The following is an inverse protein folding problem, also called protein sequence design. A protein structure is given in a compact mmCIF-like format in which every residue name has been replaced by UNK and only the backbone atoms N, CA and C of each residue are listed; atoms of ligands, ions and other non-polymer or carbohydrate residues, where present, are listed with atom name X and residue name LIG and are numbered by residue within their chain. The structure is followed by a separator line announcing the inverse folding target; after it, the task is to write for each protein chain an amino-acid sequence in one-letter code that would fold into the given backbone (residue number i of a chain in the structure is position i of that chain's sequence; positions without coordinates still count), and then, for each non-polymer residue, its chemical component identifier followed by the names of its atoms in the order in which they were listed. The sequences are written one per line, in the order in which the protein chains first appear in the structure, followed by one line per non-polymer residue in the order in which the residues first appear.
data_IF_225210340382
#
_entry.id   IF_225210340382
#
_cell.length_a   1.000
_cell.length_b   1.000
_cell.length_c   1.000
_cell.angle_alpha   90.00
_cell.angle_beta   90.00
_cell.angle_gamma   90.00
#
_symmetry.space_group_name_H-M   'P 1'
#
loop_
_entity.id
_entity.type
_entity.pdbx_description
1 polymer ?
2 non-polymer ?
3 non-polymer ?
4 water ?
#
# COMPACT_ATOMS: atom_id res chain seq x y z
N UNK A 7 -6.01 18.64 31.16
CA UNK A 7 -4.91 19.59 31.03
C UNK A 7 -3.85 19.08 30.06
N UNK A 8 -3.55 17.79 30.14
CA UNK A 8 -2.58 17.17 29.24
C UNK A 8 -3.00 17.28 27.77
N UNK A 9 -4.29 17.10 27.51
CA UNK A 9 -4.81 17.18 26.15
C UNK A 9 -4.51 18.52 25.50
N UNK A 10 -4.72 19.61 26.24
CA UNK A 10 -4.48 20.96 25.73
C UNK A 10 -3.00 21.17 25.43
N UNK A 11 -2.15 20.69 26.33
CA UNK A 11 -0.70 20.80 26.16
C UNK A 11 -0.21 20.08 24.91
N UNK A 12 -0.68 18.84 24.73
CA UNK A 12 -0.30 18.06 23.56
C UNK A 12 -0.86 18.68 22.28
N UNK A 13 -2.11 19.13 22.34
CA UNK A 13 -2.77 19.76 21.20
C UNK A 13 -2.01 21.01 20.74
N UNK A 14 -1.69 21.88 21.69
CA UNK A 14 -1.00 23.13 21.37
C UNK A 14 0.38 22.85 20.77
N UNK A 15 1.05 21.82 21.28
CA UNK A 15 2.36 21.43 20.77
C UNK A 15 2.27 21.02 19.30
N UNK A 16 1.34 20.13 18.99
CA UNK A 16 1.18 19.65 17.61
C UNK A 16 0.52 20.67 16.69
N UNK A 17 0.11 21.80 17.24
CA UNK A 17 -0.41 22.92 16.44
C UNK A 17 0.64 24.01 16.26
N UNK A 18 1.82 23.81 16.83
CA UNK A 18 2.89 24.80 16.73
C UNK A 18 4.24 24.16 16.41
N UNK A 19 5.15 24.20 17.37
CA UNK A 19 6.51 23.69 17.17
C UNK A 19 6.52 22.20 16.84
N UNK A 20 5.56 21.47 17.40
CA UNK A 20 5.46 20.05 17.14
C UNK A 20 5.00 19.74 15.73
N UNK A 21 4.13 20.58 15.19
CA UNK A 21 3.66 20.42 13.82
C UNK A 21 4.82 20.48 12.84
N UNK A 22 5.64 21.52 12.96
CA UNK A 22 6.74 21.73 12.04
C UNK A 22 7.81 20.64 12.15
N UNK A 23 8.14 20.24 13.38
CA UNK A 23 9.18 19.23 13.58
C UNK A 23 8.74 17.85 13.13
N UNK A 24 7.51 17.48 13.45
CA UNK A 24 7.03 16.15 13.12
C UNK A 24 6.55 15.99 11.67
N UNK A 25 6.09 17.08 11.05
CA UNK A 25 5.72 17.03 9.64
C UNK A 25 6.97 16.81 8.80
N UNK A 26 8.12 17.28 9.29
CA UNK A 26 9.38 17.08 8.59
C UNK A 26 9.86 15.64 8.76
N UNK A 27 9.71 15.10 9.96
CA UNK A 27 10.08 13.72 10.23
C UNK A 27 9.20 12.76 9.44
N UNK A 28 7.89 12.98 9.49
CA UNK A 28 6.93 12.12 8.81
C UNK A 28 6.90 12.40 7.31
N UNK A 29 7.59 13.44 6.88
CA UNK A 29 7.66 13.79 5.47
C UNK A 29 8.77 13.06 4.75
N UNK A 30 9.22 13.62 3.62
CA UNK A 30 10.25 12.97 2.81
C UNK A 30 11.42 13.89 2.49
N UNK A 31 11.45 15.06 3.14
CA UNK A 31 12.52 16.01 2.93
C UNK A 31 13.80 15.63 3.65
N UNK A 32 14.84 16.43 3.45
CA UNK A 32 16.13 16.18 4.09
C UNK A 32 16.06 16.44 5.59
N UNK A 33 16.61 15.51 6.36
CA UNK A 33 16.64 15.62 7.82
C UNK A 33 17.99 15.16 8.38
N UNK A 34 18.30 15.57 9.60
CA UNK A 34 19.52 15.12 10.27
C UNK A 34 19.41 13.66 10.71
N UNK A 35 20.51 13.10 11.21
CA UNK A 35 20.56 11.67 11.51
C UNK A 35 19.58 11.24 12.62
N UNK A 36 19.35 12.12 13.58
CA UNK A 36 18.39 11.81 14.66
C UNK A 36 16.98 11.70 14.10
N UNK A 37 16.55 12.73 13.38
CA UNK A 37 15.22 12.74 12.79
C UNK A 37 15.05 11.64 11.74
N UNK A 38 16.12 11.36 11.01
CA UNK A 38 16.09 10.31 9.99
C UNK A 38 15.87 8.94 10.62
N UNK A 39 16.55 8.70 11.74
CA UNK A 39 16.41 7.44 12.46
C UNK A 39 14.98 7.26 12.95
N UNK A 40 14.39 8.34 13.45
CA UNK A 40 13.02 8.31 13.95
C UNK A 40 12.04 8.13 12.79
N UNK A 41 12.34 8.74 11.65
CA UNK A 41 11.53 8.54 10.46
C UNK A 41 11.53 7.08 10.05
N UNK A 42 12.72 6.48 10.04
CA UNK A 42 12.86 5.07 9.66
C UNK A 42 12.13 4.16 10.64
N UNK A 43 12.28 4.42 11.93
CA UNK A 43 11.62 3.65 12.96
C UNK A 43 10.11 3.72 12.83
N UNK A 44 9.59 4.94 12.71
CA UNK A 44 8.16 5.14 12.54
C UNK A 44 7.64 4.48 11.26
N UNK A 45 8.41 4.58 10.19
CA UNK A 45 8.03 3.95 8.94
C UNK A 45 7.92 2.44 9.10
N UNK A 46 8.80 1.86 9.91
CA UNK A 46 8.75 0.42 10.18
C UNK A 46 7.48 0.03 10.92
N UNK A 47 7.08 0.85 11.90
CA UNK A 47 5.86 0.60 12.64
C UNK A 47 4.65 0.65 11.71
N UNK A 48 4.57 1.70 10.91
CA UNK A 48 3.49 1.85 9.94
C UNK A 48 3.45 0.67 8.99
N UNK A 49 4.61 0.32 8.42
CA UNK A 49 4.70 -0.80 7.49
C UNK A 49 4.28 -2.12 8.11
N UNK A 50 4.62 -2.32 9.39
CA UNK A 50 4.27 -3.55 10.09
C UNK A 50 2.77 -3.69 10.24
N UNK A 51 2.10 -2.59 10.56
CA UNK A 51 0.66 -2.59 10.77
C UNK A 51 -0.08 -2.80 9.45
N UNK A 52 0.39 -2.13 8.40
CA UNK A 52 -0.20 -2.31 7.07
C UNK A 52 -0.04 -3.77 6.65
N UNK A 53 1.13 -4.34 6.90
CA UNK A 53 1.41 -5.72 6.52
C UNK A 53 0.48 -6.69 7.22
N UNK A 54 0.19 -6.45 8.50
CA UNK A 54 -0.75 -7.28 9.25
C UNK A 54 -2.11 -7.29 8.57
N UNK A 55 -2.62 -6.11 8.25
CA UNK A 55 -3.97 -5.97 7.71
C UNK A 55 -4.08 -6.48 6.28
N UNK A 56 -3.01 -6.29 5.51
CA UNK A 56 -2.96 -6.83 4.15
C UNK A 56 -2.96 -8.36 4.17
N UNK A 57 -2.18 -8.93 5.10
CA UNK A 57 -2.04 -10.38 5.20
C UNK A 57 -3.37 -11.07 5.51
N UNK A 58 -4.24 -10.38 6.25
CA UNK A 58 -5.55 -10.93 6.61
C UNK A 58 -6.42 -11.18 5.38
N UNK A 59 -6.23 -10.38 4.34
CA UNK A 59 -6.94 -10.58 3.09
C UNK A 59 -8.24 -9.83 2.95
N UNK A 60 -8.72 -9.25 4.04
CA UNK A 60 -10.01 -8.57 4.05
C UNK A 60 -9.93 -7.05 4.18
N UNK A 61 -8.77 -6.49 3.88
CA UNK A 61 -8.59 -5.04 3.98
C UNK A 61 -9.44 -4.21 2.99
N UNK A 62 -9.55 -4.66 1.72
CA UNK A 62 -10.42 -3.88 0.82
C UNK A 62 -11.86 -3.82 1.31
N UNK A 63 -12.36 -2.61 1.55
CA UNK A 63 -13.72 -2.42 2.02
C UNK A 63 -13.85 -2.44 3.53
N UNK A 64 -12.74 -2.66 4.22
CA UNK A 64 -12.73 -2.75 5.68
C UNK A 64 -12.84 -1.39 6.35
N UNK A 65 -13.77 -1.27 7.29
CA UNK A 65 -13.97 -0.02 8.01
C UNK A 65 -12.91 0.14 9.11
N UNK A 66 -12.08 1.16 8.96
CA UNK A 66 -10.98 1.39 9.89
C UNK A 66 -11.01 2.80 10.48
N UNK A 67 -10.81 2.89 11.79
CA UNK A 67 -10.64 4.16 12.47
C UNK A 67 -9.17 4.36 12.82
N UNK A 68 -8.59 5.44 12.31
CA UNK A 68 -7.21 5.80 12.64
C UNK A 68 -7.25 6.98 13.59
N UNK A 69 -7.12 6.70 14.89
CA UNK A 69 -7.27 7.70 15.93
C UNK A 69 -5.92 8.35 16.30
N UNK A 70 -5.83 9.66 16.13
CA UNK A 70 -4.57 10.37 16.28
C UNK A 70 -3.73 10.15 15.03
N UNK A 71 -4.36 10.37 13.87
CA UNK A 71 -3.80 9.97 12.60
C UNK A 71 -2.57 10.76 12.14
N UNK A 72 -2.29 11.88 12.82
CA UNK A 72 -1.18 12.73 12.44
C UNK A 72 -1.34 13.24 11.02
N UNK A 73 -0.28 13.13 10.22
CA UNK A 73 -0.33 13.56 8.83
C UNK A 73 -0.77 12.45 7.89
N UNK A 74 -1.38 11.41 8.46
CA UNK A 74 -1.95 10.33 7.67
C UNK A 74 -0.96 9.29 7.20
N UNK A 75 0.16 9.16 7.92
CA UNK A 75 1.21 8.21 7.55
C UNK A 75 0.70 6.78 7.42
N UNK A 76 -0.32 6.44 8.20
CA UNK A 76 -0.93 5.12 8.17
C UNK A 76 -2.24 5.13 7.39
N UNK A 77 -2.98 6.22 7.50
CA UNK A 77 -4.27 6.35 6.83
C UNK A 77 -4.13 6.18 5.32
N UNK A 78 -3.13 6.84 4.75
CA UNK A 78 -2.93 6.85 3.32
C UNK A 78 -2.61 5.47 2.71
N UNK A 79 -1.60 4.76 3.24
CA UNK A 79 -1.32 3.42 2.68
C UNK A 79 -2.44 2.42 2.92
N UNK A 80 -3.23 2.60 3.99
CA UNK A 80 -4.38 1.73 4.22
C UNK A 80 -5.42 1.96 3.13
N UNK A 81 -5.63 3.23 2.78
CA UNK A 81 -6.59 3.58 1.74
C UNK A 81 -6.10 3.11 0.38
N UNK A 82 -4.79 3.17 0.17
CA UNK A 82 -4.19 2.69 -1.06
C UNK A 82 -4.46 1.21 -1.26
N UNK A 83 -4.57 0.49 -0.15
CA UNK A 83 -4.80 -0.95 -0.16
C UNK A 83 -6.30 -1.28 -0.17
N UNK A 84 -7.13 -0.25 -0.18
CA UNK A 84 -8.57 -0.43 -0.34
C UNK A 84 -9.42 -0.24 0.91
N UNK A 85 -8.80 0.10 2.02
CA UNK A 85 -9.52 0.27 3.27
C UNK A 85 -10.40 1.52 3.25
N UNK A 86 -11.48 1.48 4.04
CA UNK A 86 -12.32 2.64 4.23
C UNK A 86 -11.91 3.32 5.53
N UNK A 87 -11.06 4.33 5.42
CA UNK A 87 -10.38 4.90 6.59
C UNK A 87 -11.01 6.19 7.10
N UNK A 88 -11.33 6.20 8.39
CA UNK A 88 -11.76 7.42 9.06
C UNK A 88 -10.65 7.89 9.99
N UNK A 89 -9.91 8.90 9.55
CA UNK A 89 -8.80 9.42 10.33
C UNK A 89 -9.19 10.65 11.12
N UNK A 90 -8.72 10.72 12.36
CA UNK A 90 -8.98 11.87 13.20
C UNK A 90 -7.77 12.22 14.05
N UNK A 91 -7.65 13.49 14.40
CA UNK A 91 -6.54 13.96 15.22
C UNK A 91 -6.98 15.19 16.00
N UNK A 92 -6.42 15.37 17.19
CA UNK A 92 -6.78 16.51 18.03
C UNK A 92 -6.24 17.81 17.45
N UNK A 93 -5.26 17.70 16.56
CA UNK A 93 -4.58 18.86 15.99
C UNK A 93 -5.09 19.20 14.58
N UNK A 94 -5.63 20.40 14.44
CA UNK A 94 -6.14 20.87 13.15
C UNK A 94 -5.02 21.02 12.13
N UNK A 95 -3.81 21.33 12.60
CA UNK A 95 -2.65 21.45 11.72
C UNK A 95 -2.29 20.11 11.11
N UNK A 96 -2.29 19.07 11.95
CA UNK A 96 -1.99 17.72 11.50
C UNK A 96 -3.06 17.23 10.52
N UNK A 97 -4.31 17.50 10.85
CA UNK A 97 -5.43 17.10 10.00
C UNK A 97 -5.35 17.75 8.62
N UNK A 98 -5.05 19.05 8.61
CA UNK A 98 -4.94 19.79 7.36
C UNK A 98 -3.84 19.25 6.47
N UNK A 99 -2.73 18.87 7.09
CA UNK A 99 -1.60 18.32 6.35
C UNK A 99 -1.95 16.93 5.80
N UNK A 100 -2.66 16.14 6.60
CA UNK A 100 -3.09 14.81 6.18
C UNK A 100 -3.99 14.90 4.96
N UNK A 101 -4.94 15.83 4.99
CA UNK A 101 -5.85 16.04 3.88
C UNK A 101 -5.11 16.44 2.61
N UNK A 102 -4.15 17.36 2.75
CA UNK A 102 -3.39 17.84 1.61
C UNK A 102 -2.49 16.74 1.05
N UNK A 103 -1.90 15.95 1.95
CA UNK A 103 -1.02 14.86 1.53
C UNK A 103 -1.81 13.75 0.82
N UNK A 104 -3.02 13.48 1.33
CA UNK A 104 -3.87 12.45 0.75
C UNK A 104 -4.36 12.85 -0.64
N UNK A 105 -4.70 14.13 -0.79
CA UNK A 105 -5.16 14.64 -2.08
C UNK A 105 -4.05 14.60 -3.12
N UNK A 106 -2.83 14.90 -2.68
CA UNK A 106 -1.67 14.88 -3.59
C UNK A 106 -1.34 13.46 -4.03
N UNK A 107 -1.44 12.52 -3.09
CA UNK A 107 -1.10 11.12 -3.33
C UNK A 107 -2.21 10.35 -4.03
N UNK A 108 -3.43 10.50 -3.53
CA UNK A 108 -4.54 9.64 -3.95
C UNK A 108 -5.46 10.30 -4.98
N UNK A 109 -5.30 11.61 -5.17
CA UNK A 109 -6.16 12.37 -6.07
C UNK A 109 -7.64 12.19 -5.72
N UNK A 110 -8.39 11.53 -6.59
CA UNK A 110 -9.83 11.36 -6.38
C UNK A 110 -10.23 9.90 -6.21
N UNK A 111 -9.24 9.05 -5.93
CA UNK A 111 -9.51 7.64 -5.70
C UNK A 111 -9.89 7.35 -4.27
N UNK A 112 -9.84 6.08 -3.89
CA UNK A 112 -10.14 5.68 -2.53
C UNK A 112 -9.22 6.40 -1.55
N UNK A 113 -9.81 7.15 -0.63
CA UNK A 113 -9.03 7.98 0.28
C UNK A 113 -9.70 8.16 1.64
N UNK A 114 -8.91 8.45 2.68
CA UNK A 114 -9.48 8.59 4.02
C UNK A 114 -10.37 9.83 4.13
N UNK A 115 -11.21 9.83 5.15
CA UNK A 115 -11.95 11.02 5.54
C UNK A 115 -11.33 11.51 6.84
N UNK A 116 -10.83 12.74 6.84
CA UNK A 116 -10.13 13.29 8.00
C UNK A 116 -10.98 14.30 8.76
N UNK A 117 -10.77 14.35 10.07
CA UNK A 117 -11.57 15.19 10.95
C UNK A 117 -10.77 15.61 12.18
N UNK A 118 -10.91 16.87 12.59
CA UNK A 118 -10.27 17.33 13.82
C UNK A 118 -11.12 16.93 15.01
N UNK A 119 -10.58 16.08 15.87
CA UNK A 119 -11.36 15.54 16.98
C UNK A 119 -10.46 14.89 18.03
N UNK A 120 -10.76 15.15 19.30
CA UNK A 120 -10.16 14.44 20.41
C UNK A 120 -10.69 13.00 20.35
N UNK A 121 -9.79 12.02 20.35
CA UNK A 121 -10.19 10.62 20.21
C UNK A 121 -11.16 10.18 21.31
N UNK A 122 -11.11 10.84 22.45
CA UNK A 122 -11.99 10.52 23.56
C UNK A 122 -13.45 10.86 23.25
N UNK A 123 -13.66 11.71 22.24
CA UNK A 123 -15.00 12.14 21.86
C UNK A 123 -15.44 11.50 20.55
N UNK A 124 -14.60 10.61 20.03
CA UNK A 124 -14.88 9.89 18.78
C UNK A 124 -16.11 9.00 18.92
N UNK A 125 -16.90 8.92 17.86
CA UNK A 125 -18.07 8.05 17.85
C UNK A 125 -18.04 7.05 16.71
N UNK A 126 -19.16 6.37 16.48
CA UNK A 126 -19.27 5.42 15.39
C UNK A 126 -18.78 4.03 15.75
N UNK A 127 -18.81 3.13 14.78
CA UNK A 127 -18.38 1.76 14.95
C UNK A 127 -17.54 1.31 13.77
N UNK A 128 -16.46 0.60 14.04
CA UNK A 128 -15.52 0.20 13.00
C UNK A 128 -15.10 -1.24 13.25
N UNK A 129 -14.69 -1.94 12.20
CA UNK A 129 -14.16 -3.29 12.38
C UNK A 129 -12.86 -3.20 13.16
N UNK A 130 -12.02 -2.26 12.76
CA UNK A 130 -10.69 -2.11 13.33
C UNK A 130 -10.42 -0.66 13.72
N UNK A 131 -9.98 -0.47 14.96
CA UNK A 131 -9.58 0.84 15.45
C UNK A 131 -8.09 0.83 15.73
N UNK A 132 -7.40 1.85 15.26
CA UNK A 132 -5.94 1.89 15.37
C UNK A 132 -5.45 3.19 16.00
N UNK A 133 -4.54 3.06 16.96
CA UNK A 133 -3.95 4.21 17.64
C UNK A 133 -2.45 4.02 17.78
N UNK A 134 -1.69 4.64 16.89
CA UNK A 134 -0.23 4.47 16.86
C UNK A 134 0.53 5.69 17.37
N UNK A 135 1.46 5.45 18.29
CA UNK A 135 2.38 6.47 18.79
C UNK A 135 1.68 7.71 19.35
N UNK A 136 0.53 7.51 20.00
CA UNK A 136 -0.22 8.60 20.60
C UNK A 136 -0.16 8.51 22.13
N UNK A 137 -0.23 7.27 22.63
CA UNK A 137 -0.29 7.03 24.08
C UNK A 137 0.95 7.51 24.84
N UNK A 138 2.08 7.66 24.15
CA UNK A 138 3.30 8.13 24.77
C UNK A 138 3.13 9.53 25.38
N UNK A 139 2.15 10.28 24.89
CA UNK A 139 1.92 11.65 25.35
C UNK A 139 1.02 11.73 26.59
N UNK A 140 0.65 10.59 27.15
CA UNK A 140 -0.24 10.56 28.30
C UNK A 140 0.20 9.56 29.36
N UNK A 141 0.03 9.92 30.64
CA UNK A 141 0.36 8.99 31.72
C UNK A 141 -0.59 7.78 31.74
N UNK A 142 -0.17 6.69 32.39
CA UNK A 142 -0.90 5.42 32.36
C UNK A 142 -2.38 5.54 32.72
N UNK A 143 -2.69 6.34 33.74
CA UNK A 143 -4.05 6.53 34.19
C UNK A 143 -4.95 7.14 33.11
N UNK A 144 -4.38 8.05 32.31
CA UNK A 144 -5.14 8.68 31.23
C UNK A 144 -5.22 7.77 30.01
N UNK A 145 -4.18 6.96 29.83
CA UNK A 145 -4.15 6.00 28.73
C UNK A 145 -5.27 4.98 28.84
N UNK A 146 -5.59 4.58 30.07
CA UNK A 146 -6.64 3.60 30.31
C UNK A 146 -8.01 4.10 29.85
N UNK A 147 -8.32 5.35 30.18
CA UNK A 147 -9.57 5.96 29.76
C UNK A 147 -9.63 6.03 28.24
N UNK A 148 -8.50 6.34 27.62
CA UNK A 148 -8.41 6.46 26.17
C UNK A 148 -8.60 5.11 25.49
N UNK A 149 -7.89 4.10 25.98
CA UNK A 149 -8.00 2.76 25.41
C UNK A 149 -9.42 2.21 25.55
N UNK A 150 -10.02 2.43 26.72
CA UNK A 150 -11.37 1.96 26.97
C UNK A 150 -12.38 2.57 26.00
N UNK A 151 -12.24 3.86 25.71
CA UNK A 151 -13.15 4.49 24.77
C UNK A 151 -12.94 3.98 23.35
N UNK A 152 -11.69 3.82 22.95
CA UNK A 152 -11.37 3.30 21.62
C UNK A 152 -11.92 1.89 21.44
N UNK A 153 -11.80 1.09 22.50
CA UNK A 153 -12.30 -0.29 22.46
C UNK A 153 -13.80 -0.33 22.23
N UNK A 154 -14.50 0.70 22.69
CA UNK A 154 -15.95 0.79 22.55
C UNK A 154 -16.37 1.06 21.12
N UNK A 155 -15.41 1.51 20.31
CA UNK A 155 -15.66 1.82 18.91
C UNK A 155 -15.29 0.64 18.03
N UNK A 156 -14.56 -0.31 18.60
CA UNK A 156 -14.02 -1.42 17.83
C UNK A 156 -14.92 -2.66 17.87
N UNK A 157 -15.54 -2.96 16.73
CA UNK A 157 -16.37 -4.15 16.64
C UNK A 157 -15.55 -5.43 16.82
N UNK A 158 -14.32 -5.44 16.31
CA UNK A 158 -13.52 -6.66 16.33
C UNK A 158 -12.08 -6.46 16.78
N UNK A 159 -11.44 -5.38 16.35
CA UNK A 159 -10.00 -5.26 16.55
C UNK A 159 -9.52 -3.87 16.97
N UNK A 160 -8.59 -3.85 17.93
CA UNK A 160 -7.95 -2.62 18.37
C UNK A 160 -6.43 -2.80 18.31
N UNK A 161 -5.77 -1.94 17.56
CA UNK A 161 -4.30 -1.97 17.46
C UNK A 161 -3.71 -0.74 18.11
N UNK A 162 -2.73 -0.96 18.99
CA UNK A 162 -2.11 0.13 19.74
C UNK A 162 -0.59 0.03 19.65
N UNK A 163 0.07 1.18 19.69
CA UNK A 163 1.52 1.19 19.86
C UNK A 163 1.92 2.14 20.99
N UNK A 164 2.95 1.75 21.74
CA UNK A 164 3.39 2.53 22.88
C UNK A 164 4.86 2.25 23.14
N UNK A 165 5.49 3.11 23.93
CA UNK A 165 6.88 2.92 24.30
C UNK A 165 6.99 2.28 25.66
N UNK A 166 7.58 1.07 25.73
CA UNK A 166 7.86 0.45 27.03
C UNK A 166 8.95 1.22 27.75
N UNK A 167 9.82 1.86 26.98
CA UNK A 167 10.92 2.64 27.52
C UNK A 167 11.16 3.89 26.68
N UNK A 168 11.49 4.99 27.34
CA UNK A 168 11.86 6.23 26.65
C UNK A 168 13.17 6.76 27.20
N UNK A 169 14.28 6.20 26.71
CA UNK A 169 15.61 6.50 27.22
C UNK A 169 15.91 8.00 27.27
N UNK A 170 15.94 8.64 26.10
CA UNK A 170 16.27 10.04 26.00
C UNK A 170 15.43 10.93 26.91
N UNK A 171 14.13 10.67 26.95
CA UNK A 171 13.22 11.43 27.77
C UNK A 171 13.43 11.15 29.26
N UNK A 172 13.66 9.89 29.59
CA UNK A 172 13.95 9.49 30.97
C UNK A 172 15.22 10.18 31.44
N UNK A 173 16.25 10.15 30.61
CA UNK A 173 17.52 10.81 30.89
C UNK A 173 17.31 12.29 31.15
N UNK A 174 16.45 12.92 30.34
CA UNK A 174 16.15 14.33 30.49
C UNK A 174 15.49 14.65 31.84
N UNK A 175 14.57 13.79 32.26
CA UNK A 175 13.86 14.00 33.53
C UNK A 175 14.82 13.89 34.71
N UNK A 176 15.69 12.88 34.67
CA UNK A 176 16.65 12.67 35.75
C UNK A 176 17.72 13.76 35.77
N UNK A 177 18.10 14.24 34.59
CA UNK A 177 19.04 15.34 34.49
C UNK A 177 18.40 16.64 34.99
N UNK A 178 17.11 16.79 34.73
CA UNK A 178 16.37 17.97 35.14
C UNK A 178 16.44 18.26 36.63
N UNK A 179 16.39 17.20 37.43
CA UNK A 179 16.43 17.34 38.87
C UNK A 179 17.83 17.65 39.39
N UNK A 180 18.81 17.58 38.51
CA UNK A 180 20.20 17.82 38.89
C UNK A 180 20.60 19.27 38.65
N UNK A 181 19.62 20.10 38.28
CA UNK A 181 19.85 21.52 38.08
C UNK A 181 18.73 22.34 38.72
N UNK A 182 19.05 23.58 39.13
CA UNK A 182 18.06 24.49 39.74
C UNK A 182 16.89 24.75 38.80
N UNK A 183 15.69 24.90 39.36
CA UNK A 183 14.50 25.17 38.57
C UNK A 183 13.23 24.71 39.26
N UNK A 189 7.48 16.39 27.86
CA UNK A 189 7.89 15.10 28.41
C UNK A 189 7.21 13.96 27.68
N UNK A 190 7.59 12.73 28.04
CA UNK A 190 6.99 11.54 27.45
C UNK A 190 6.72 10.50 28.53
N UNK A 191 5.81 9.57 28.24
CA UNK A 191 5.41 8.57 29.23
C UNK A 191 5.62 7.16 28.71
N UNK A 192 6.27 6.33 29.52
CA UNK A 192 6.40 4.91 29.23
C UNK A 192 5.16 4.19 29.75
N UNK A 193 4.79 3.09 29.09
CA UNK A 193 3.70 2.26 29.57
C UNK A 193 4.15 0.81 29.69
N UNK A 194 3.81 0.19 30.82
CA UNK A 194 4.09 -1.23 31.02
C UNK A 194 3.15 -2.06 30.16
N UNK A 195 3.71 -3.04 29.45
CA UNK A 195 2.91 -3.92 28.61
C UNK A 195 1.84 -4.63 29.44
N UNK A 196 2.19 -4.99 30.67
CA UNK A 196 1.25 -5.64 31.58
C UNK A 196 0.04 -4.73 31.86
N UNK A 197 0.31 -3.43 32.01
CA UNK A 197 -0.76 -2.46 32.23
C UNK A 197 -1.67 -2.35 31.01
N UNK A 198 -1.07 -2.22 29.83
CA UNK A 198 -1.84 -2.12 28.59
C UNK A 198 -2.67 -3.37 28.35
N UNK A 199 -2.05 -4.54 28.51
CA UNK A 199 -2.74 -5.81 28.32
C UNK A 199 -3.91 -5.98 29.29
N UNK A 200 -3.74 -5.50 30.51
CA UNK A 200 -4.80 -5.59 31.52
C UNK A 200 -5.99 -4.72 31.10
N UNK A 201 -5.73 -3.50 30.70
CA UNK A 201 -6.78 -2.59 30.24
C UNK A 201 -7.53 -3.18 29.05
N UNK A 202 -6.80 -3.74 28.10
CA UNK A 202 -7.41 -4.38 26.95
C UNK A 202 -8.28 -5.56 27.38
N UNK A 203 -7.80 -6.33 28.35
CA UNK A 203 -8.52 -7.48 28.83
C UNK A 203 -9.81 -7.11 29.54
N UNK A 204 -9.75 -6.04 30.32
CA UNK A 204 -10.93 -5.54 31.03
C UNK A 204 -12.00 -5.07 30.05
N UNK A 205 -11.57 -4.67 28.86
CA UNK A 205 -12.49 -4.25 27.80
C UNK A 205 -12.91 -5.39 26.89
N UNK A 206 -12.52 -6.61 27.24
CA UNK A 206 -12.96 -7.80 26.54
C UNK A 206 -12.13 -8.16 25.32
N UNK A 207 -10.87 -7.74 25.31
CA UNK A 207 -9.99 -8.03 24.19
C UNK A 207 -8.85 -8.96 24.60
N UNK A 208 -8.51 -9.88 23.70
CA UNK A 208 -7.35 -10.74 23.91
C UNK A 208 -6.27 -10.33 22.91
N UNK A 209 -5.03 -10.64 23.22
CA UNK A 209 -3.92 -10.26 22.35
C UNK A 209 -3.72 -11.27 21.23
N UNK A 210 -3.58 -10.77 20.00
CA UNK A 210 -3.28 -11.62 18.85
C UNK A 210 -1.82 -11.42 18.45
N UNK A 211 -1.59 -10.82 17.30
CA UNK A 211 -0.22 -10.55 16.88
C UNK A 211 0.39 -9.41 17.69
N UNK A 212 1.71 -9.44 17.83
CA UNK A 212 2.44 -8.33 18.43
C UNK A 212 3.68 -8.05 17.59
N UNK A 213 4.25 -6.86 17.77
CA UNK A 213 5.45 -6.49 17.07
C UNK A 213 6.29 -5.54 17.89
N UNK A 214 7.45 -5.16 17.37
CA UNK A 214 8.33 -4.24 18.08
C UNK A 214 9.27 -3.57 17.09
N UNK A 215 9.35 -2.25 17.18
CA UNK A 215 10.29 -1.49 16.37
C UNK A 215 11.34 -0.87 17.28
N UNK A 216 12.61 -1.11 16.99
CA UNK A 216 13.69 -0.56 17.80
C UNK A 216 14.83 -0.05 16.92
N UNK A 217 14.99 1.27 16.90
CA UNK A 217 16.12 1.89 16.22
C UNK A 217 16.97 2.62 17.26
N UNK A 218 17.82 3.54 16.80
CA UNK A 218 18.69 4.27 17.72
C UNK A 218 17.90 5.15 18.68
N UNK A 219 16.90 5.86 18.16
CA UNK A 219 16.18 6.85 18.95
C UNK A 219 14.67 6.65 18.92
N UNK A 220 14.23 5.50 18.43
CA UNK A 220 12.80 5.21 18.32
C UNK A 220 12.51 3.81 18.84
N UNK A 221 11.53 3.71 19.74
CA UNK A 221 11.15 2.43 20.32
C UNK A 221 9.65 2.34 20.45
N UNK A 222 9.05 1.37 19.76
CA UNK A 222 7.60 1.24 19.77
C UNK A 222 7.15 -0.22 19.84
N UNK A 223 6.37 -0.54 20.87
CA UNK A 223 5.78 -1.86 21.02
C UNK A 223 4.38 -1.84 20.41
N UNK A 224 4.09 -2.82 19.57
CA UNK A 224 2.81 -2.85 18.85
C UNK A 224 1.98 -4.04 19.30
N UNK A 225 0.74 -3.80 19.70
CA UNK A 225 -0.15 -4.89 20.08
C UNK A 225 -1.42 -4.93 19.23
N UNK A 226 -1.74 -6.11 18.71
CA UNK A 226 -3.02 -6.32 18.04
C UNK A 226 -3.96 -7.00 19.03
N UNK A 227 -5.08 -6.36 19.31
CA UNK A 227 -6.05 -6.90 20.25
C UNK A 227 -7.36 -7.24 19.54
N UNK A 228 -7.87 -8.43 19.82
CA UNK A 228 -9.10 -8.89 19.17
C UNK A 228 -10.18 -9.20 20.21
N UNK A 229 -11.40 -8.78 19.91
CA UNK A 229 -12.52 -8.96 20.82
C UNK A 229 -12.83 -10.44 21.00
N UNK A 230 -12.98 -10.85 22.26
CA UNK A 230 -13.25 -12.25 22.58
C UNK A 230 -14.73 -12.58 22.36
N UNK B 8 5.84 -24.47 -17.99
CA UNK B 8 5.02 -23.38 -17.51
C UNK B 8 4.76 -22.33 -18.60
N UNK B 9 5.85 -21.72 -19.08
CA UNK B 9 5.75 -20.67 -20.09
C UNK B 9 5.21 -21.15 -21.43
N UNK B 10 5.50 -22.40 -21.79
CA UNK B 10 5.00 -22.97 -23.02
C UNK B 10 3.48 -23.08 -22.98
N UNK B 11 2.96 -23.51 -21.85
CA UNK B 11 1.51 -23.62 -21.65
C UNK B 11 0.86 -22.25 -21.73
N UNK B 12 1.48 -21.26 -21.09
CA UNK B 12 0.96 -19.90 -21.10
C UNK B 12 1.04 -19.28 -22.48
N UNK B 13 2.16 -19.49 -23.17
CA UNK B 13 2.35 -18.93 -24.50
C UNK B 13 1.38 -19.52 -25.51
N UNK B 14 1.23 -20.85 -25.48
CA UNK B 14 0.31 -21.53 -26.38
C UNK B 14 -1.12 -21.06 -26.18
N UNK B 15 -1.50 -20.84 -24.92
CA UNK B 15 -2.83 -20.35 -24.59
C UNK B 15 -3.09 -18.97 -25.19
N UNK B 16 -2.16 -18.05 -24.99
CA UNK B 16 -2.33 -16.69 -25.49
C UNK B 16 -2.07 -16.58 -27.00
N UNK B 17 -1.66 -17.69 -27.62
CA UNK B 17 -1.54 -17.76 -29.07
C UNK B 17 -2.72 -18.47 -29.71
N UNK B 18 -3.67 -18.89 -28.88
CA UNK B 18 -4.85 -19.58 -29.39
C UNK B 18 -6.14 -19.06 -28.74
N UNK B 19 -6.75 -19.90 -27.90
CA UNK B 19 -8.03 -19.57 -27.28
C UNK B 19 -7.94 -18.34 -26.38
N UNK B 20 -6.79 -18.15 -25.74
CA UNK B 20 -6.58 -17.02 -24.86
C UNK B 20 -6.50 -15.70 -25.62
N UNK B 21 -5.95 -15.76 -26.82
CA UNK B 21 -5.89 -14.57 -27.67
C UNK B 21 -7.29 -14.10 -28.01
N UNK B 22 -8.13 -15.03 -28.47
CA UNK B 22 -9.49 -14.70 -28.87
C UNK B 22 -10.32 -14.12 -27.75
N UNK B 23 -10.19 -14.71 -26.56
CA UNK B 23 -11.00 -14.29 -25.42
C UNK B 23 -10.51 -12.99 -24.78
N UNK B 24 -9.20 -12.86 -24.60
CA UNK B 24 -8.64 -11.69 -23.94
C UNK B 24 -8.57 -10.45 -24.84
N UNK B 25 -8.45 -10.67 -26.15
CA UNK B 25 -8.52 -9.58 -27.10
C UNK B 25 -9.90 -8.93 -27.02
N UNK B 26 -10.93 -9.76 -26.86
CA UNK B 26 -12.29 -9.27 -26.72
C UNK B 26 -12.52 -8.53 -25.41
N UNK B 27 -11.97 -9.07 -24.33
CA UNK B 27 -12.08 -8.44 -23.02
C UNK B 27 -11.38 -7.07 -23.02
N UNK B 28 -10.17 -7.04 -23.55
CA UNK B 28 -9.38 -5.81 -23.60
C UNK B 28 -9.84 -4.88 -24.73
N UNK B 29 -10.87 -5.30 -25.45
CA UNK B 29 -11.42 -4.52 -26.54
C UNK B 29 -12.63 -3.71 -26.11
N UNK B 30 -13.52 -3.44 -27.05
CA UNK B 30 -14.68 -2.59 -26.78
C UNK B 30 -16.01 -3.24 -27.17
N UNK B 31 -15.95 -4.49 -27.63
CA UNK B 31 -17.14 -5.20 -28.07
C UNK B 31 -17.96 -5.78 -26.94
N UNK B 32 -19.10 -6.38 -27.27
CA UNK B 32 -19.99 -6.97 -26.29
C UNK B 32 -19.40 -8.23 -25.67
N UNK B 33 -19.53 -8.35 -24.35
CA UNK B 33 -19.03 -9.51 -23.61
C UNK B 33 -20.00 -9.87 -22.49
N UNK B 34 -19.84 -11.08 -21.93
CA UNK B 34 -20.70 -11.50 -20.83
C UNK B 34 -20.42 -10.72 -19.55
N UNK B 35 -21.27 -10.89 -18.54
CA UNK B 35 -21.19 -10.08 -17.33
C UNK B 35 -19.88 -10.24 -16.57
N UNK B 36 -19.30 -11.44 -16.61
CA UNK B 36 -18.02 -11.70 -15.96
C UNK B 36 -16.88 -10.99 -16.68
N UNK B 37 -16.81 -11.17 -17.99
CA UNK B 37 -15.76 -10.55 -18.79
C UNK B 37 -15.87 -9.03 -18.79
N UNK B 38 -17.11 -8.54 -18.71
CA UNK B 38 -17.35 -7.10 -18.62
C UNK B 38 -16.76 -6.51 -17.34
N UNK B 39 -17.01 -7.20 -16.22
CA UNK B 39 -16.48 -6.80 -14.93
C UNK B 39 -14.95 -6.80 -14.95
N UNK B 40 -14.39 -7.83 -15.58
CA UNK B 40 -12.94 -7.95 -15.71
C UNK B 40 -12.37 -6.84 -16.58
N UNK B 41 -13.07 -6.51 -17.66
CA UNK B 41 -12.69 -5.38 -18.50
C UNK B 41 -12.61 -4.09 -17.70
N UNK B 42 -13.64 -3.83 -16.91
CA UNK B 42 -13.71 -2.61 -16.10
C UNK B 42 -12.57 -2.58 -15.07
N UNK B 43 -12.36 -3.69 -14.38
CA UNK B 43 -11.30 -3.78 -13.39
C UNK B 43 -9.93 -3.56 -14.01
N UNK B 44 -9.67 -4.23 -15.12
CA UNK B 44 -8.40 -4.09 -15.81
C UNK B 44 -8.19 -2.65 -16.29
N UNK B 45 -9.25 -2.03 -16.79
CA UNK B 45 -9.17 -0.64 -17.24
C UNK B 45 -8.81 0.28 -16.07
N UNK B 46 -9.34 -0.02 -14.89
CA UNK B 46 -9.03 0.76 -13.70
C UNK B 46 -7.56 0.62 -13.33
N UNK B 47 -7.03 -0.58 -13.44
CA UNK B 47 -5.62 -0.82 -13.16
C UNK B 47 -4.75 -0.03 -14.11
N UNK B 48 -5.03 -0.14 -15.41
CA UNK B 48 -4.28 0.59 -16.42
C UNK B 48 -4.35 2.09 -16.20
N UNK B 49 -5.55 2.60 -15.96
CA UNK B 49 -5.75 4.03 -15.71
C UNK B 49 -4.97 4.52 -14.50
N UNK B 50 -4.93 3.70 -13.45
CA UNK B 50 -4.23 4.07 -12.22
C UNK B 50 -2.73 4.20 -12.46
N UNK B 51 -2.17 3.30 -13.27
CA UNK B 51 -0.74 3.33 -13.55
C UNK B 51 -0.39 4.52 -14.44
N UNK B 52 -1.22 4.77 -15.45
CA UNK B 52 -1.04 5.92 -16.31
C UNK B 52 -1.13 7.20 -15.48
N UNK B 53 -2.08 7.23 -14.54
CA UNK B 53 -2.27 8.40 -13.68
C UNK B 53 -1.05 8.66 -12.80
N UNK B 54 -0.45 7.60 -12.29
CA UNK B 54 0.77 7.71 -11.48
C UNK B 54 1.88 8.39 -12.27
N UNK B 55 2.12 7.89 -13.48
CA UNK B 55 3.22 8.38 -14.31
C UNK B 55 2.95 9.80 -14.83
N UNK B 56 1.68 10.08 -15.12
CA UNK B 56 1.28 11.42 -15.53
C UNK B 56 1.48 12.41 -14.38
N UNK B 57 1.17 11.98 -13.17
CA UNK B 57 1.29 12.83 -12.00
C UNK B 57 2.72 13.26 -11.74
N UNK B 58 3.67 12.40 -12.08
CA UNK B 58 5.09 12.68 -11.85
C UNK B 58 5.57 13.87 -12.68
N UNK B 59 4.94 14.08 -13.83
CA UNK B 59 5.23 15.24 -14.66
C UNK B 59 6.40 15.05 -15.61
N UNK B 60 6.96 13.85 -15.63
CA UNK B 60 8.14 13.58 -16.45
C UNK B 60 7.91 12.45 -17.44
N UNK B 61 6.64 12.20 -17.77
CA UNK B 61 6.31 11.14 -18.72
C UNK B 61 6.80 11.39 -20.16
N UNK B 62 6.70 12.63 -20.67
CA UNK B 62 7.26 12.86 -22.01
C UNK B 62 8.75 12.56 -22.10
N UNK B 63 9.12 11.60 -22.93
CA UNK B 63 10.51 11.22 -23.12
C UNK B 63 10.98 10.13 -22.18
N UNK B 64 10.08 9.68 -21.31
CA UNK B 64 10.44 8.65 -20.32
C UNK B 64 10.61 7.29 -20.97
N UNK B 65 11.75 6.65 -20.70
CA UNK B 65 12.03 5.33 -21.25
C UNK B 65 11.34 4.26 -20.40
N UNK B 66 10.38 3.56 -21.01
CA UNK B 66 9.54 2.62 -20.29
C UNK B 66 9.53 1.23 -20.95
N UNK B 67 9.65 0.19 -20.13
CA UNK B 67 9.49 -1.17 -20.61
C UNK B 67 8.15 -1.75 -20.14
N UNK B 68 7.33 -2.17 -21.10
CA UNK B 68 6.05 -2.81 -20.79
C UNK B 68 6.17 -4.30 -21.07
N UNK B 69 6.48 -5.07 -20.03
CA UNK B 69 6.76 -6.50 -20.15
C UNK B 69 5.49 -7.32 -20.01
N UNK B 70 5.16 -8.07 -21.06
CA UNK B 70 3.89 -8.78 -21.12
C UNK B 70 2.78 -7.83 -21.50
N UNK B 71 3.03 -7.04 -22.55
CA UNK B 71 2.18 -5.89 -22.88
C UNK B 71 0.79 -6.22 -23.41
N UNK B 72 0.54 -7.50 -23.72
CA UNK B 72 -0.75 -7.91 -24.26
C UNK B 72 -1.07 -7.17 -25.55
N UNK B 73 -2.27 -6.60 -25.62
CA UNK B 73 -2.70 -5.87 -26.82
C UNK B 73 -2.37 -4.38 -26.74
N UNK B 74 -1.49 -4.02 -25.80
CA UNK B 74 -1.01 -2.66 -25.68
C UNK B 74 -1.93 -1.73 -24.91
N UNK B 75 -2.77 -2.29 -24.06
CA UNK B 75 -3.72 -1.50 -23.27
C UNK B 75 -3.04 -0.42 -22.44
N UNK B 76 -1.81 -0.69 -22.02
CA UNK B 76 -1.03 0.28 -21.26
C UNK B 76 -0.04 1.01 -22.15
N UNK B 77 0.60 0.27 -23.05
CA UNK B 77 1.63 0.83 -23.92
C UNK B 77 1.13 2.02 -24.72
N UNK B 78 -0.06 1.88 -25.29
CA UNK B 78 -0.64 2.92 -26.14
C UNK B 78 -0.93 4.24 -25.40
N UNK B 79 -1.65 4.19 -24.26
CA UNK B 79 -1.88 5.47 -23.56
C UNK B 79 -0.61 6.10 -23.00
N UNK B 80 0.40 5.31 -22.68
CA UNK B 80 1.68 5.87 -22.24
C UNK B 80 2.37 6.59 -23.40
N UNK B 81 2.32 5.98 -24.58
CA UNK B 81 2.90 6.60 -25.77
C UNK B 81 2.15 7.86 -26.15
N UNK B 82 0.84 7.84 -25.94
CA UNK B 82 -0.02 9.00 -26.21
C UNK B 82 0.40 10.19 -25.37
N UNK B 83 0.90 9.90 -24.16
CA UNK B 83 1.29 10.95 -23.23
C UNK B 83 2.76 11.34 -23.41
N UNK B 84 3.42 10.72 -24.38
CA UNK B 84 4.76 11.13 -24.77
C UNK B 84 5.88 10.20 -24.34
N UNK B 85 5.54 9.09 -23.69
CA UNK B 85 6.55 8.15 -23.24
C UNK B 85 7.19 7.39 -24.38
N UNK B 86 8.44 6.96 -24.18
CA UNK B 86 9.14 6.12 -25.13
C UNK B 86 8.98 4.68 -24.67
N UNK B 87 8.04 3.97 -25.29
CA UNK B 87 7.61 2.68 -24.77
C UNK B 87 8.14 1.51 -25.60
N UNK B 88 8.75 0.55 -24.92
CA UNK B 88 9.14 -0.70 -25.55
C UNK B 88 8.30 -1.82 -24.94
N UNK B 89 7.32 -2.27 -25.72
CA UNK B 89 6.40 -3.29 -25.26
C UNK B 89 6.77 -4.65 -25.82
N UNK B 90 6.70 -5.67 -24.97
CA UNK B 90 6.99 -7.03 -25.41
C UNK B 90 6.03 -8.02 -24.78
N UNK B 91 5.81 -9.13 -25.46
CA UNK B 91 4.91 -10.17 -24.98
C UNK B 91 5.37 -11.51 -25.52
N UNK B 92 5.13 -12.58 -24.76
CA UNK B 92 5.57 -13.91 -25.16
C UNK B 92 4.74 -14.43 -26.33
N UNK B 93 3.58 -13.81 -26.54
CA UNK B 93 2.65 -14.21 -27.59
C UNK B 93 2.73 -13.29 -28.80
N UNK B 94 3.09 -13.86 -29.95
CA UNK B 94 3.22 -13.07 -31.17
C UNK B 94 1.86 -12.55 -31.65
N UNK B 95 0.79 -13.27 -31.30
CA UNK B 95 -0.55 -12.84 -31.67
C UNK B 95 -0.94 -11.57 -30.90
N UNK B 96 -0.61 -11.55 -29.61
CA UNK B 96 -0.82 -10.35 -28.80
C UNK B 96 -0.02 -9.19 -29.34
N UNK B 97 1.23 -9.45 -29.70
CA UNK B 97 2.12 -8.42 -30.25
C UNK B 97 1.55 -7.86 -31.55
N UNK B 98 1.11 -8.76 -32.42
CA UNK B 98 0.53 -8.36 -33.70
C UNK B 98 -0.69 -7.49 -33.53
N UNK B 99 -1.52 -7.82 -32.55
CA UNK B 99 -2.74 -7.08 -32.27
C UNK B 99 -2.40 -5.71 -31.69
N UNK B 100 -1.42 -5.66 -30.79
CA UNK B 100 -0.97 -4.41 -30.20
C UNK B 100 -0.48 -3.46 -31.27
N UNK B 101 0.30 -3.99 -32.21
CA UNK B 101 0.85 -3.21 -33.32
C UNK B 101 -0.26 -2.65 -34.20
N UNK B 102 -1.26 -3.49 -34.49
CA UNK B 102 -2.39 -3.06 -35.31
C UNK B 102 -3.21 -1.99 -34.62
N UNK B 103 -3.44 -2.16 -33.32
CA UNK B 103 -4.18 -1.19 -32.53
C UNK B 103 -3.43 0.14 -32.44
N UNK B 104 -2.12 0.06 -32.22
CA UNK B 104 -1.28 1.25 -32.14
C UNK B 104 -1.25 2.01 -33.46
N UNK B 105 -1.14 1.30 -34.56
CA UNK B 105 -1.09 1.94 -35.88
C UNK B 105 -2.44 2.59 -36.19
N UNK B 106 -3.52 1.96 -35.73
CA UNK B 106 -4.86 2.45 -35.98
C UNK B 106 -5.14 3.76 -35.24
N UNK B 107 -4.68 3.85 -34.00
CA UNK B 107 -5.01 5.00 -33.15
C UNK B 107 -3.90 6.06 -33.11
N UNK B 108 -2.66 5.65 -33.34
CA UNK B 108 -1.53 6.57 -33.24
C UNK B 108 -0.97 6.98 -34.59
N UNK B 109 -1.35 6.24 -35.64
CA UNK B 109 -0.84 6.48 -36.99
C UNK B 109 0.69 6.49 -37.03
N UNK B 110 1.28 7.65 -37.34
CA UNK B 110 2.73 7.76 -37.44
C UNK B 110 3.33 8.65 -36.35
N UNK B 111 2.51 8.97 -35.34
CA UNK B 111 2.98 9.77 -34.22
C UNK B 111 3.75 8.93 -33.22
N UNK B 112 4.03 9.51 -32.06
CA UNK B 112 4.74 8.80 -31.00
C UNK B 112 4.02 7.51 -30.64
N UNK B 113 4.73 6.39 -30.73
CA UNK B 113 4.12 5.08 -30.52
C UNK B 113 5.12 4.05 -30.00
N UNK B 114 4.61 2.99 -29.36
CA UNK B 114 5.52 1.98 -28.81
C UNK B 114 6.21 1.16 -29.88
N UNK B 115 7.33 0.56 -29.52
CA UNK B 115 7.95 -0.46 -30.36
C UNK B 115 7.62 -1.81 -29.74
N UNK B 116 6.96 -2.68 -30.50
CA UNK B 116 6.51 -3.96 -29.98
C UNK B 116 7.36 -5.12 -30.50
N UNK B 117 7.63 -6.07 -29.62
CA UNK B 117 8.49 -7.21 -29.93
C UNK B 117 7.96 -8.47 -29.26
N UNK B 118 8.07 -9.61 -29.94
CA UNK B 118 7.72 -10.88 -29.32
C UNK B 118 8.90 -11.41 -28.53
N UNK B 119 8.72 -11.58 -27.22
CA UNK B 119 9.80 -11.96 -26.34
C UNK B 119 9.30 -12.41 -24.96
N UNK B 120 9.91 -13.46 -24.44
CA UNK B 120 9.72 -13.89 -23.06
C UNK B 120 10.39 -12.85 -22.15
N UNK B 121 9.64 -12.34 -21.18
CA UNK B 121 10.13 -11.27 -20.32
C UNK B 121 11.38 -11.70 -19.54
N UNK B 122 11.51 -12.99 -19.30
CA UNK B 122 12.66 -13.53 -18.58
C UNK B 122 13.94 -13.42 -19.41
N UNK B 123 13.80 -13.12 -20.69
CA UNK B 123 14.94 -13.02 -21.59
C UNK B 123 15.11 -11.61 -22.16
N UNK B 124 14.33 -10.67 -21.64
CA UNK B 124 14.43 -9.28 -22.07
C UNK B 124 15.77 -8.68 -21.72
N UNK B 125 16.23 -7.75 -22.55
CA UNK B 125 17.47 -7.03 -22.29
C UNK B 125 17.23 -5.53 -22.23
N UNK B 126 18.31 -4.76 -22.23
CA UNK B 126 18.22 -3.31 -22.23
C UNK B 126 18.15 -2.71 -20.84
N UNK B 127 18.09 -1.38 -20.79
CA UNK B 127 17.95 -0.65 -19.54
C UNK B 127 16.89 0.42 -19.71
N UNK B 128 16.02 0.56 -18.72
CA UNK B 128 14.91 1.51 -18.80
C UNK B 128 14.80 2.27 -17.48
N UNK B 129 14.21 3.46 -17.53
CA UNK B 129 13.93 4.20 -16.31
C UNK B 129 12.90 3.42 -15.51
N UNK B 130 11.82 3.04 -16.18
CA UNK B 130 10.70 2.38 -15.54
C UNK B 130 10.33 1.09 -16.27
N UNK B 131 10.23 0.00 -15.52
CA UNK B 131 9.77 -1.28 -16.07
C UNK B 131 8.42 -1.62 -15.46
N UNK B 132 7.47 -2.01 -16.30
CA UNK B 132 6.11 -2.28 -15.84
C UNK B 132 5.65 -3.67 -16.26
N UNK B 133 5.08 -4.41 -15.31
CA UNK B 133 4.55 -5.72 -15.59
C UNK B 133 3.18 -5.89 -14.93
N UNK B 134 2.12 -5.73 -15.71
CA UNK B 134 0.76 -5.75 -15.17
C UNK B 134 -0.01 -7.02 -15.52
N UNK B 135 -0.58 -7.64 -14.49
CA UNK B 135 -1.47 -8.79 -14.66
C UNK B 135 -0.83 -9.95 -15.44
N UNK B 136 0.45 -10.15 -15.22
CA UNK B 136 1.17 -11.25 -15.86
C UNK B 136 1.55 -12.33 -14.85
N UNK B 137 1.95 -11.90 -13.64
CA UNK B 137 2.46 -12.80 -12.62
C UNK B 137 1.43 -13.83 -12.14
N UNK B 138 0.16 -13.58 -12.44
CA UNK B 138 -0.91 -14.49 -12.06
C UNK B 138 -0.80 -15.83 -12.80
N UNK B 139 -0.01 -15.85 -13.87
CA UNK B 139 0.14 -17.07 -14.67
C UNK B 139 1.32 -17.94 -14.22
N UNK B 140 1.98 -17.55 -13.14
CA UNK B 140 3.16 -18.28 -12.66
C UNK B 140 3.16 -18.47 -11.15
N UNK B 141 3.62 -19.65 -10.70
CA UNK B 141 3.75 -19.91 -9.26
C UNK B 141 4.80 -18.98 -8.63
N UNK B 142 4.75 -18.83 -7.32
CA UNK B 142 5.60 -17.86 -6.61
C UNK B 142 7.09 -18.04 -6.88
N UNK B 143 7.52 -19.30 -7.01
CA UNK B 143 8.93 -19.60 -7.26
C UNK B 143 9.44 -18.97 -8.57
N UNK B 144 8.73 -19.22 -9.66
CA UNK B 144 9.13 -18.67 -10.95
C UNK B 144 8.86 -17.17 -11.02
N UNK B 145 7.78 -16.74 -10.39
CA UNK B 145 7.43 -15.33 -10.33
C UNK B 145 8.58 -14.53 -9.71
N UNK B 146 9.21 -15.11 -8.69
CA UNK B 146 10.34 -14.48 -8.02
C UNK B 146 11.51 -14.26 -8.96
N UNK B 147 11.83 -15.30 -9.74
CA UNK B 147 12.92 -15.22 -10.71
C UNK B 147 12.60 -14.16 -11.77
N UNK B 148 11.34 -14.09 -12.17
CA UNK B 148 10.91 -13.11 -13.16
C UNK B 148 11.03 -11.68 -12.64
N UNK B 149 10.64 -11.46 -11.40
CA UNK B 149 10.74 -10.15 -10.78
C UNK B 149 12.20 -9.70 -10.69
N UNK B 150 13.06 -10.61 -10.25
CA UNK B 150 14.49 -10.30 -10.16
C UNK B 150 15.09 -9.90 -11.50
N UNK B 151 14.65 -10.55 -12.57
CA UNK B 151 15.16 -10.22 -13.90
C UNK B 151 14.66 -8.86 -14.35
N UNK B 152 13.38 -8.60 -14.14
CA UNK B 152 12.79 -7.31 -14.52
C UNK B 152 13.44 -6.17 -13.74
N UNK B 153 13.78 -6.43 -12.48
CA UNK B 153 14.43 -5.43 -11.65
C UNK B 153 15.81 -5.06 -12.21
N UNK B 154 16.48 -6.02 -12.84
CA UNK B 154 17.81 -5.80 -13.41
C UNK B 154 17.76 -4.90 -14.63
N UNK B 155 16.55 -4.70 -15.17
CA UNK B 155 16.36 -3.85 -16.35
C UNK B 155 15.93 -2.44 -15.94
N UNK B 156 15.52 -2.30 -14.69
CA UNK B 156 14.98 -1.04 -14.20
C UNK B 156 16.04 -0.18 -13.53
N UNK B 157 16.41 0.92 -14.17
CA UNK B 157 17.37 1.86 -13.59
C UNK B 157 16.79 2.54 -12.35
N UNK B 158 15.49 2.82 -12.37
CA UNK B 158 14.84 3.56 -11.30
C UNK B 158 13.64 2.87 -10.68
N UNK B 159 12.74 2.38 -11.52
CA UNK B 159 11.40 2.01 -11.04
C UNK B 159 10.85 0.72 -11.66
N UNK B 160 10.23 -0.10 -10.82
CA UNK B 160 9.57 -1.31 -11.28
C UNK B 160 8.15 -1.35 -10.74
N UNK B 161 7.18 -1.37 -11.65
CA UNK B 161 5.77 -1.41 -11.28
C UNK B 161 5.20 -2.79 -11.60
N UNK B 162 4.57 -3.40 -10.60
CA UNK B 162 4.01 -4.75 -10.74
C UNK B 162 2.56 -4.76 -10.30
N UNK B 163 1.77 -5.62 -10.92
CA UNK B 163 0.44 -5.92 -10.41
C UNK B 163 0.25 -7.42 -10.32
N UNK B 164 -0.50 -7.85 -9.30
CA UNK B 164 -0.70 -9.27 -9.05
C UNK B 164 -1.98 -9.48 -8.26
N UNK B 165 -2.57 -10.67 -8.39
CA UNK B 165 -3.73 -11.03 -7.60
C UNK B 165 -3.26 -11.47 -6.22
N UNK B 166 -3.63 -10.71 -5.19
CA UNK B 166 -3.16 -11.02 -3.83
C UNK B 166 -4.10 -12.00 -3.16
N UNK B 167 -3.71 -12.47 -1.98
CA UNK B 167 -4.63 -13.17 -1.13
C UNK B 167 -5.70 -12.16 -0.71
N UNK B 168 -6.93 -12.37 -1.15
CA UNK B 168 -7.99 -11.42 -0.86
C UNK B 168 -9.31 -12.16 -0.63
N UNK B 169 -10.16 -11.59 0.22
CA UNK B 169 -11.39 -12.25 0.65
C UNK B 169 -12.33 -12.58 -0.50
N UNK B 170 -12.41 -11.70 -1.47
CA UNK B 170 -13.28 -11.90 -2.63
C UNK B 170 -12.94 -13.18 -3.38
N UNK B 171 -11.65 -13.45 -3.54
CA UNK B 171 -11.20 -14.66 -4.22
C UNK B 171 -11.30 -15.87 -3.30
N UNK B 172 -11.15 -15.64 -2.00
CA UNK B 172 -11.30 -16.71 -1.02
C UNK B 172 -12.71 -17.28 -1.05
N UNK B 173 -13.71 -16.39 -1.14
CA UNK B 173 -15.11 -16.80 -1.21
C UNK B 173 -15.36 -17.70 -2.40
N UNK B 174 -14.84 -17.31 -3.57
CA UNK B 174 -15.02 -18.09 -4.80
C UNK B 174 -14.40 -19.48 -4.68
N UNK B 175 -13.21 -19.56 -4.08
CA UNK B 175 -12.54 -20.84 -3.91
C UNK B 175 -13.26 -21.75 -2.92
N UNK B 176 -13.83 -21.16 -1.88
CA UNK B 176 -14.61 -21.91 -0.89
C UNK B 176 -15.84 -22.53 -1.52
N UNK B 177 -16.55 -21.75 -2.33
CA UNK B 177 -17.74 -22.21 -3.02
C UNK B 177 -17.38 -23.34 -4.00
N UNK B 178 -16.25 -23.17 -4.68
CA UNK B 178 -15.79 -24.18 -5.62
C UNK B 178 -15.50 -25.52 -4.97
N UNK B 179 -15.02 -25.48 -3.72
CA UNK B 179 -14.68 -26.69 -3.00
C UNK B 179 -15.89 -27.45 -2.49
N UNK B 180 -17.08 -26.87 -2.66
CA UNK B 180 -18.30 -27.51 -2.20
C UNK B 180 -18.97 -28.33 -3.29
N UNK B 181 -18.24 -28.56 -4.37
CA UNK B 181 -18.71 -29.37 -5.48
C UNK B 181 -17.56 -30.23 -6.01
N UNK B 182 -17.88 -31.37 -6.65
CA UNK B 182 -16.84 -32.23 -7.22
C UNK B 182 -15.98 -31.48 -8.23
N UNK B 183 -14.68 -31.80 -8.28
CA UNK B 183 -13.78 -31.17 -9.21
C UNK B 183 -12.37 -31.02 -8.68
N UNK B 188 -9.26 -23.35 -11.37
CA UNK B 188 -8.71 -22.20 -12.08
C UNK B 188 -7.19 -22.15 -11.97
N UNK B 189 -6.51 -22.21 -13.10
CA UNK B 189 -5.05 -22.11 -13.10
C UNK B 189 -4.61 -20.65 -13.02
N UNK B 190 -4.84 -20.04 -11.86
CA UNK B 190 -4.46 -18.66 -11.62
C UNK B 190 -3.73 -18.58 -10.29
N UNK B 191 -2.50 -18.09 -10.32
CA UNK B 191 -1.66 -18.05 -9.12
C UNK B 191 -1.76 -16.72 -8.38
N UNK B 192 -2.18 -16.79 -7.13
CA UNK B 192 -2.16 -15.62 -6.25
C UNK B 192 -0.81 -15.54 -5.57
N UNK B 193 -0.41 -14.32 -5.22
CA UNK B 193 0.88 -14.10 -4.57
C UNK B 193 0.71 -13.22 -3.34
N UNK B 194 1.38 -13.60 -2.24
CA UNK B 194 1.36 -12.80 -1.02
C UNK B 194 2.16 -11.52 -1.20
N UNK B 195 1.59 -10.40 -0.77
CA UNK B 195 2.26 -9.12 -0.86
C UNK B 195 3.60 -9.14 -0.12
N UNK B 196 3.63 -9.82 1.02
CA UNK B 196 4.87 -9.96 1.79
C UNK B 196 5.97 -10.63 0.98
N UNK B 197 5.60 -11.63 0.19
CA UNK B 197 6.55 -12.33 -0.67
C UNK B 197 7.07 -11.40 -1.77
N UNK B 198 6.16 -10.66 -2.39
CA UNK B 198 6.53 -9.73 -3.46
C UNK B 198 7.43 -8.62 -2.93
N UNK B 199 7.07 -8.05 -1.79
CA UNK B 199 7.86 -6.98 -1.18
C UNK B 199 9.25 -7.47 -0.81
N UNK B 200 9.34 -8.70 -0.31
CA UNK B 200 10.62 -9.29 0.05
C UNK B 200 11.53 -9.43 -1.17
N UNK B 201 10.98 -9.97 -2.26
CA UNK B 201 11.72 -10.13 -3.50
C UNK B 201 12.23 -8.79 -4.03
N UNK B 202 11.35 -7.79 -4.01
CA UNK B 202 11.72 -6.44 -4.45
C UNK B 202 12.81 -5.87 -3.57
N UNK B 203 12.70 -6.09 -2.26
CA UNK B 203 13.69 -5.62 -1.31
C UNK B 203 15.04 -6.27 -1.53
N UNK B 204 15.03 -7.57 -1.82
CA UNK B 204 16.25 -8.30 -2.10
C UNK B 204 16.94 -7.79 -3.36
N UNK B 205 16.16 -7.18 -4.25
CA UNK B 205 16.71 -6.65 -5.49
C UNK B 205 17.02 -5.15 -5.40
N UNK B 206 16.97 -4.61 -4.19
CA UNK B 206 17.36 -3.23 -3.94
C UNK B 206 16.28 -2.21 -4.12
N UNK B 207 15.02 -2.64 -4.07
CA UNK B 207 13.89 -1.74 -4.29
C UNK B 207 13.05 -1.56 -3.03
N UNK B 208 12.54 -0.35 -2.85
CA UNK B 208 11.60 -0.06 -1.77
C UNK B 208 10.26 0.33 -2.36
N UNK B 209 9.20 0.18 -1.57
CA UNK B 209 7.86 0.47 -2.06
C UNK B 209 7.52 1.96 -1.90
N UNK B 210 6.95 2.54 -2.96
CA UNK B 210 6.48 3.91 -2.92
C UNK B 210 4.95 3.93 -2.93
N UNK B 211 4.36 4.32 -4.05
CA UNK B 211 2.91 4.30 -4.18
C UNK B 211 2.39 2.87 -4.31
N UNK B 212 1.18 2.64 -3.83
CA UNK B 212 0.48 1.37 -4.07
C UNK B 212 -0.96 1.63 -4.44
N UNK B 213 -1.60 0.62 -5.01
CA UNK B 213 -3.00 0.70 -5.36
C UNK B 213 -3.65 -0.67 -5.25
N UNK B 214 -4.96 -0.71 -5.38
CA UNK B 214 -5.70 -1.96 -5.32
C UNK B 214 -6.99 -1.84 -6.12
N UNK B 215 -7.10 -2.65 -7.17
CA UNK B 215 -8.33 -2.69 -7.95
C UNK B 215 -9.19 -3.86 -7.50
N UNK B 216 -10.42 -3.57 -7.07
CA UNK B 216 -11.34 -4.60 -6.64
C UNK B 216 -12.70 -4.45 -7.29
N UNK B 217 -13.03 -5.35 -8.19
CA UNK B 217 -14.38 -5.41 -8.73
C UNK B 217 -15.02 -6.70 -8.25
N UNK B 218 -16.06 -7.16 -8.95
CA UNK B 218 -16.74 -8.39 -8.55
C UNK B 218 -15.83 -9.61 -8.70
N UNK B 219 -15.10 -9.67 -9.81
CA UNK B 219 -14.32 -10.87 -10.15
C UNK B 219 -12.87 -10.56 -10.51
N UNK B 220 -12.52 -9.28 -10.49
CA UNK B 220 -11.16 -8.86 -10.80
C UNK B 220 -10.50 -8.23 -9.57
N UNK B 221 -9.33 -8.72 -9.23
CA UNK B 221 -8.61 -8.24 -8.05
C UNK B 221 -7.13 -8.08 -8.38
N UNK B 222 -6.64 -6.85 -8.35
CA UNK B 222 -5.25 -6.59 -8.73
C UNK B 222 -4.58 -5.61 -7.79
N UNK B 223 -3.59 -6.08 -7.05
CA UNK B 223 -2.78 -5.25 -6.17
C UNK B 223 -1.64 -4.66 -6.99
N UNK B 224 -1.45 -3.34 -6.88
CA UNK B 224 -0.44 -2.66 -7.67
C UNK B 224 0.64 -2.05 -6.77
N UNK B 225 1.90 -2.38 -7.05
CA UNK B 225 3.01 -1.85 -6.27
C UNK B 225 3.97 -1.04 -7.14
N UNK B 226 4.30 0.17 -6.69
CA UNK B 226 5.35 0.95 -7.32
C UNK B 226 6.62 0.77 -6.49
N UNK B 227 7.65 0.18 -7.10
CA UNK B 227 8.90 -0.05 -6.40
C UNK B 227 9.99 0.84 -6.99
N UNK B 228 10.73 1.52 -6.11
CA UNK B 228 11.79 2.43 -6.56
C UNK B 228 13.15 2.02 -6.00
N UNK B 229 14.18 2.18 -6.82
CA UNK B 229 15.53 1.80 -6.44
C UNK B 229 16.06 2.76 -5.38
N UNK B 230 16.54 2.21 -4.27
CA UNK B 230 17.05 3.02 -3.16
C UNK B 230 18.41 3.63 -3.47
#
# INVERSE_FOLDING_TARGET
MTNAALDDKTIVRDYFNSTGFDRWRRIYGDGQVNFVQKDIRVGHQQTVDSVVAWLVADGNLPGLLVCDAGCGVGSLSIPLAQAGALVYGSDISEKMVGEAQQKAQEVLAYGNQPTFMTQDLAQLGGKYDTVICLDVLIHYPTEEASAMISHLASLADRRLILSFAPKTLGLTVLKKIGGLFPGPSKTTRAYQHKEADIRKILGDNGFSIARTGMTSTRFYYSRILEAVRSLEHHHHHH
MTNAALDDKTIVRDYFNSTGFDRWRRIYGDGQVNFVQKDIRVGHQQTVDSVVAWLVADGNLPGLLVCDAGCGVGSLSIPLAQAGALVYGSDISEKMVGEAQQKAQEVLAYGNQPTFMTQDLAQLGGKYDTVICLDVLIHYPTEEASAMISHLASLADRRLILSFAPKTLGLTVLKKIGGLFPGPSKTTRAYQHKEADIRKILGDNGFSIARTGMTSTRFYYSRILEAVRSLEHHHHHH
#
